data_IF_289334675354
#
_entry.id   IF_289334675354
#
_cell.length_a   1.000
_cell.length_b   1.000
_cell.length_c   1.000
_cell.angle_alpha   90.00
_cell.angle_beta   90.00
_cell.angle_gamma   90.00
#
_symmetry.space_group_name_H-M   'P 1'
#
loop_
_entity.id
_entity.type
_entity.pdbx_description
1 polymer ?
#
# COMPACT_ATOMS: atom_id res chain seq x y z
N UNK A 1 21.34 -15.41 -17.39
CA UNK A 1 22.07 -14.49 -18.45
C UNK A 1 22.20 -15.34 -20.04
N UNK A 2 22.08 -16.66 -19.93
CA UNK A 2 22.25 -17.32 -21.14
C UNK A 2 20.96 -17.24 -22.12
N UNK A 3 20.16 -16.72 -21.55
CA UNK A 3 18.79 -16.62 -22.21
C UNK A 3 18.38 -15.17 -22.60
N UNK A 4 19.74 -13.94 -22.33
CA UNK A 4 19.16 -12.48 -22.85
C UNK A 4 20.50 -12.40 -24.82
N UNK A 5 20.46 -13.48 -25.15
CA UNK A 5 21.18 -13.27 -26.22
C UNK A 5 22.62 -12.76 -26.43
N UNK A 6 23.54 -12.78 -25.20
CA UNK A 6 25.07 -12.27 -25.28
C UNK A 6 25.59 -13.10 -25.05
N UNK A 7 25.88 -14.01 -26.19
CA UNK A 7 27.15 -15.42 -26.06
C UNK A 7 27.43 -15.80 -27.36
N UNK A 8 27.50 -15.11 -28.10
CA UNK A 8 28.07 -16.06 -29.50
C UNK A 8 29.13 -17.12 -29.29
N UNK A 9 28.29 -18.34 -29.27
CA UNK A 9 28.98 -19.34 -29.35
C UNK A 9 28.62 -20.29 -30.25
N UNK A 10 28.79 -21.46 -31.45
CA UNK A 10 28.81 -22.14 -32.10
C UNK A 10 29.00 -23.17 -32.10
N UNK A 11 28.36 -24.03 -31.49
CA UNK A 11 28.48 -25.02 -31.61
C UNK A 11 26.95 -25.93 -31.20
N UNK A 12 26.26 -26.03 -32.19
CA UNK A 12 24.93 -26.89 -32.73
C UNK A 12 24.79 -28.17 -31.17
N UNK A 13 25.05 -27.93 -30.19
CA UNK A 13 24.75 -29.17 -29.60
C UNK A 13 23.77 -28.36 -28.66
N UNK A 14 22.23 -29.00 -29.21
CA UNK A 14 21.26 -29.03 -28.12
C UNK A 14 21.19 -29.32 -27.02
N UNK A 15 21.80 -28.30 -25.89
CA UNK A 15 21.70 -28.35 -24.71
C UNK A 15 20.07 -29.02 -24.25
N UNK A 16 20.09 -30.35 -23.99
CA UNK A 16 18.80 -30.86 -23.30
C UNK A 16 18.47 -30.03 -21.78
N UNK A 17 17.69 -28.91 -22.17
CA UNK A 17 17.31 -28.05 -20.62
C UNK A 17 17.12 -29.12 -19.79
N UNK A 18 17.34 -29.32 -18.66
CA UNK A 18 16.93 -30.36 -17.32
C UNK A 18 15.51 -29.58 -17.15
N UNK A 19 14.94 -30.52 -16.50
CA UNK A 19 13.67 -30.18 -16.39
C UNK A 19 13.58 -29.24 -15.05
N UNK A 20 14.74 -29.36 -14.21
CA UNK A 20 14.80 -28.56 -13.11
C UNK A 20 15.18 -26.80 -13.30
N UNK A 21 15.94 -26.94 -14.81
CA UNK A 21 16.54 -25.76 -15.31
C UNK A 21 15.14 -24.70 -15.77
N UNK A 22 13.88 -24.69 -16.17
CA UNK A 22 12.98 -24.94 -17.11
C UNK A 22 12.18 -23.65 -15.95
N UNK A 23 12.74 -22.45 -16.51
CA UNK A 23 11.81 -21.26 -16.02
C UNK A 23 11.27 -20.90 -16.76
N UNK A 24 9.98 -19.80 -16.35
CA UNK A 24 9.07 -18.44 -17.22
C UNK A 24 9.81 -18.26 -17.99
N UNK A 25 9.44 -18.11 -19.23
CA UNK A 25 10.31 -16.93 -20.28
C UNK A 25 10.89 -15.68 -19.49
N UNK A 26 11.77 -14.96 -19.87
CA UNK A 26 11.98 -13.84 -19.52
C UNK A 26 10.61 -12.58 -20.41
N UNK A 27 10.64 -13.27 -21.72
CA UNK A 27 9.69 -12.31 -22.76
C UNK A 27 8.16 -11.93 -21.83
N UNK A 28 7.72 -13.09 -20.99
CA UNK A 28 6.23 -13.56 -20.42
C UNK A 28 6.85 -12.38 -18.89
N UNK A 29 7.67 -12.79 -18.65
CA UNK A 29 8.04 -11.66 -17.23
C UNK A 29 8.26 -10.13 -17.62
N UNK A 30 8.63 -9.53 -18.90
CA UNK A 30 8.87 -8.59 -19.11
C UNK A 30 7.39 -7.74 -19.49
N UNK A 31 6.55 -8.50 -20.30
CA UNK A 31 4.99 -8.24 -20.62
C UNK A 31 4.06 -8.41 -19.34
N UNK A 32 5.09 -9.02 -18.30
CA UNK A 32 4.00 -8.73 -17.07
C UNK A 32 4.44 -7.81 -16.28
N UNK A 33 5.07 -7.17 -16.39
CA UNK A 33 5.76 -5.76 -15.36
C UNK A 33 5.41 -5.41 -16.57
N UNK A 34 4.95 -4.74 -17.30
CA UNK A 34 4.72 -3.83 -18.49
C UNK A 34 3.14 -3.56 -18.01
N UNK A 35 2.90 -4.74 -18.25
CA UNK A 35 1.10 -4.86 -17.97
C UNK A 35 0.32 -4.55 -16.35
N UNK A 36 1.49 -4.84 -15.78
CA UNK A 36 1.03 -4.36 -14.16
C UNK A 36 1.35 -2.73 -14.09
N UNK A 37 2.61 -2.60 -14.61
CA UNK A 37 2.94 -1.09 -14.71
C UNK A 37 1.57 -0.21 -15.30
N UNK A 38 1.17 -0.35 -16.02
CA UNK A 38 0.02 -0.04 -17.18
C UNK A 38 -1.49 -0.06 -15.59
N UNK A 39 -1.40 -1.18 -15.33
CA UNK A 39 -2.54 -1.22 -14.77
C UNK A 39 -2.24 -0.33 -13.13
N UNK A 40 -1.21 -0.20 -12.66
CA UNK A 40 -1.09 1.09 -11.35
C UNK A 40 -1.15 2.26 -12.12
N UNK A 41 -0.67 2.74 -13.04
CA UNK A 41 -0.63 3.78 -13.56
C UNK A 41 -2.19 4.33 -14.16
N UNK A 42 -3.06 3.10 -14.76
CA UNK A 42 -4.04 3.47 -14.92
C UNK A 42 -5.50 3.73 -13.82
N UNK A 43 -4.68 2.70 -12.68
CA UNK A 43 -5.74 2.88 -11.56
C UNK A 43 -6.02 4.54 -11.06
N UNK A 44 -7.05 5.04 -10.76
CA UNK A 44 -7.66 6.23 -10.68
C UNK A 44 -7.06 6.62 -9.46
N UNK A 45 -7.53 5.65 -8.54
CA UNK A 45 -7.86 5.15 -6.79
C UNK A 45 -5.94 5.45 -6.39
N UNK A 46 -5.29 5.42 -6.98
CA UNK A 46 -3.73 5.16 -6.76
C UNK A 46 -3.28 6.53 -6.95
N UNK A 47 -4.29 7.55 -7.76
CA UNK A 47 -3.26 8.74 -8.17
C UNK A 47 -1.81 8.69 -8.34
N UNK A 48 -1.55 7.02 -9.16
CA UNK A 48 -0.28 7.51 -9.88
C UNK A 48 0.40 8.51 -10.83
N UNK A 49 1.57 9.06 -10.60
CA UNK A 49 2.36 9.64 -11.70
C UNK A 49 3.60 9.16 -12.30
N UNK A 50 3.90 9.37 -13.24
CA UNK A 50 5.02 9.11 -13.85
C UNK A 50 6.40 8.58 -13.06
N UNK A 51 6.65 9.87 -12.51
CA UNK A 51 7.70 9.58 -11.44
C UNK A 51 7.35 8.57 -10.60
N UNK A 52 6.17 8.61 -9.69
CA UNK A 52 5.67 7.76 -8.61
C UNK A 52 6.14 6.12 -9.26
N UNK A 53 5.49 5.97 -10.69
CA UNK A 53 5.67 4.69 -11.31
C UNK A 53 7.43 4.38 -11.70
N UNK A 54 7.78 5.35 -11.80
CA UNK A 54 9.01 5.03 -11.97
C UNK A 54 9.85 4.90 -10.72
N UNK A 55 9.63 5.38 -9.47
CA UNK A 55 10.13 4.89 -8.67
C UNK A 55 9.76 3.77 -7.95
N UNK A 56 8.35 3.16 -8.10
CA UNK A 56 8.22 1.46 -8.33
C UNK A 56 9.03 0.88 -8.91
N UNK A 57 9.87 1.14 -10.06
CA UNK A 57 10.41 0.03 -10.79
C UNK A 57 11.52 0.10 -10.08
N UNK A 58 12.35 1.61 -9.77
CA UNK A 58 13.45 1.46 -9.48
C UNK A 58 13.44 1.09 -7.81
N UNK A 59 13.01 0.98 -6.90
CA UNK A 59 12.83 0.78 -5.62
C UNK A 59 12.47 -0.78 -5.56
N UNK A 60 11.38 -1.08 -6.64
CA UNK A 60 11.33 -2.54 -6.60
C UNK A 60 12.42 -3.63 -7.09
N UNK A 61 12.84 -3.21 -7.70
CA UNK A 61 14.16 -3.82 -8.78
C UNK A 61 15.31 -4.21 -7.13
N UNK A 62 15.61 -2.72 -6.83
CA UNK A 62 16.50 -2.59 -5.82
C UNK A 62 16.04 -3.87 -4.87
N UNK A 63 14.61 -3.57 -3.91
CA UNK A 63 14.45 -4.31 -3.00
C UNK A 63 14.17 -5.48 -2.79
N UNK A 64 13.53 -6.38 -4.45
CA UNK A 64 13.28 -7.39 -4.61
C UNK A 64 14.79 -8.16 -4.19
N UNK A 65 15.37 -7.84 -5.38
CA UNK A 65 16.62 -8.42 -5.39
C UNK A 65 17.54 -8.78 -3.73
N UNK A 66 17.31 -7.61 -3.11
CA UNK A 66 17.96 -8.09 -1.79
C UNK A 66 17.06 -8.89 -0.98
N UNK A 67 15.68 -8.55 -0.78
CA UNK A 67 14.40 -9.68 -0.37
C UNK A 67 15.00 -10.83 -0.61
N UNK A 68 15.26 -11.04 -2.29
CA UNK A 68 15.05 -12.51 -2.84
C UNK A 68 16.36 -13.06 -2.61
N UNK A 69 17.50 -12.35 -2.16
CA UNK A 69 18.55 -13.20 -1.71
C UNK A 69 18.80 -13.06 -0.44
N UNK A 70 18.34 -12.30 0.46
CA UNK A 70 18.02 -13.20 2.14
C UNK A 70 17.72 -13.91 2.57
N UNK A 71 16.31 -14.01 1.95
CA UNK A 71 15.63 -15.06 2.07
C UNK A 71 15.85 -16.49 1.64
N UNK A 72 16.68 -16.29 0.26
CA UNK A 72 16.80 -17.85 -0.22
C UNK A 72 17.94 -18.07 0.66
N UNK A 73 18.92 -17.08 1.34
CA UNK A 73 20.60 -17.89 1.90
C UNK A 73 19.69 -18.30 3.28
N UNK A 74 18.87 -17.40 3.68
CA UNK A 74 19.06 -17.52 5.64
C UNK A 74 17.36 -18.20 5.42
N UNK A 75 16.43 -17.29 5.04
CA UNK A 75 14.83 -18.09 5.30
C UNK A 75 13.84 -16.63 4.93
N UNK A 76 12.80 -16.39 5.16
CA UNK A 76 11.50 -15.73 5.14
C UNK A 76 11.70 -15.06 6.71
N UNK A 77 11.95 -15.60 8.07
CA UNK A 77 12.29 -14.65 9.32
C UNK A 77 13.21 -13.60 8.84
N UNK A 78 14.08 -13.39 8.51
CA UNK A 78 15.11 -12.73 8.18
C UNK A 78 15.12 -11.93 7.20
N UNK A 79 13.88 -11.51 6.33
CA UNK A 79 13.26 -10.69 5.34
C UNK A 79 13.06 -9.39 5.91
N UNK A 80 13.69 -8.42 6.08
CA UNK A 80 13.66 -7.03 6.61
C UNK A 80 12.53 -6.21 5.78
N UNK A 81 11.67 -6.86 5.34
CA UNK A 81 10.53 -5.97 4.64
C UNK A 81 10.00 -5.27 5.28
N UNK A 82 10.06 -4.64 6.61
CA UNK A 82 9.03 -3.35 7.21
C UNK A 82 10.08 -1.97 7.02
N UNK A 83 11.96 -2.49 7.17
CA UNK A 83 12.38 -2.10 7.06
C UNK A 83 12.58 -0.91 5.37
N UNK A 84 12.84 -2.12 4.72
CA UNK A 84 12.69 -1.77 3.35
C UNK A 84 11.40 -0.87 2.87
N UNK A 85 10.10 -1.23 3.42
CA UNK A 85 9.15 -0.19 2.86
C UNK A 85 9.24 1.40 3.99
N UNK A 86 9.73 1.39 4.79
CA UNK A 86 10.11 2.38 5.67
C UNK A 86 11.04 3.56 4.53
N UNK A 87 12.49 2.57 4.01
CA UNK A 87 13.18 3.41 3.22
C UNK A 87 12.72 3.94 2.13
N UNK A 88 11.60 3.26 1.61
CA UNK A 88 10.87 3.14 -0.03
C UNK A 88 10.32 4.74 0.72
N UNK A 89 9.15 4.24 1.62
CA UNK A 89 8.59 5.68 1.90
C UNK A 89 9.57 7.07 1.95
N UNK A 90 10.67 6.73 2.88
CA UNK A 90 11.74 8.18 2.97
C UNK A 90 12.09 8.44 1.83
N UNK A 91 12.45 7.75 1.34
CA UNK A 91 13.37 8.03 -0.59
C UNK A 91 12.13 8.89 -1.23
N UNK A 92 10.85 8.17 -1.44
CA UNK A 92 9.80 8.79 -2.16
C UNK A 92 9.75 10.21 -1.66
N UNK A 93 9.34 9.93 -0.58
CA UNK A 93 8.67 11.43 -0.02
C UNK A 93 10.00 12.51 0.24
N UNK A 94 11.19 12.42 -0.09
CA UNK A 94 12.61 12.86 -0.15
C UNK A 94 12.49 13.47 -1.36
N UNK A 95 11.99 12.55 -2.48
CA UNK A 95 12.53 13.07 -3.77
C UNK A 95 11.28 13.60 -4.39
N UNK A 96 9.80 13.49 -3.65
CA UNK A 96 8.43 14.42 -4.03
C UNK A 96 8.70 15.73 -3.25
N UNK A 97 9.74 16.17 -2.57
CA UNK A 97 10.10 17.04 -1.54
C UNK A 97 11.38 17.70 -2.41
N UNK A 98 12.18 17.32 -2.87
CA UNK A 98 12.94 17.80 -4.07
C UNK A 98 12.21 18.06 -5.00
N UNK A 99 11.55 17.59 -5.93
CA UNK A 99 10.53 18.14 -6.61
C UNK A 99 9.46 19.33 -6.94
N UNK A 100 9.30 19.61 -5.32
CA UNK A 100 8.29 20.91 -4.88
C UNK A 100 6.87 19.88 -4.60
N UNK A 101 6.73 18.46 -4.54
CA UNK A 101 5.74 18.07 -4.64
C UNK A 101 5.16 17.55 -2.88
N UNK A 102 4.31 18.79 -2.57
CA UNK A 102 4.26 18.93 -1.32
C UNK A 102 2.84 18.37 -0.88
N UNK A 103 2.41 18.53 0.39
CA UNK A 103 1.03 18.66 0.69
C UNK A 103 0.09 17.51 0.50
N UNK A 104 -1.20 17.32 1.31
CA UNK A 104 -2.05 16.11 0.94
C UNK A 104 -2.23 15.41 0.03
N UNK A 105 -2.34 15.83 -1.40
CA UNK A 105 -2.21 15.34 -2.50
C UNK A 105 -1.70 14.18 -3.16
N UNK A 106 -0.13 14.53 -2.69
CA UNK A 106 0.81 13.40 -2.67
C UNK A 106 0.93 12.19 -1.80
N UNK A 107 0.01 12.27 -0.78
CA UNK A 107 0.24 11.48 0.40
C UNK A 107 0.08 9.97 -0.23
N UNK A 108 -1.03 9.80 -0.65
CA UNK A 108 -1.97 8.91 -1.67
C UNK A 108 -0.59 7.86 -2.73
N UNK A 109 -0.33 9.08 -3.50
CA UNK A 109 0.93 8.73 -4.11
C UNK A 109 2.39 8.08 -3.20
N UNK A 110 2.86 8.66 -2.30
CA UNK A 110 3.60 7.80 -1.75
C UNK A 110 3.19 6.64 -0.99
N UNK A 111 1.92 6.86 -0.80
CA UNK A 111 1.90 5.54 0.33
C UNK A 111 1.87 3.96 -0.96
N UNK A 112 1.21 4.72 -1.95
CA UNK A 112 0.54 3.75 -3.11
C UNK A 112 2.53 3.29 -3.54
N UNK A 113 3.52 4.12 -4.08
CA UNK A 113 4.49 3.40 -3.99
C UNK A 113 5.51 2.54 -3.39
N UNK A 114 4.92 3.36 -1.64
CA UNK A 114 6.07 2.68 -0.73
C UNK A 114 4.90 0.92 -1.03
N UNK A 115 3.93 0.44 -0.50
CA UNK A 115 3.04 -0.31 -0.65
C UNK A 115 3.18 -1.46 -1.65
N UNK A 116 2.90 -0.87 -2.91
CA UNK A 116 3.67 -1.55 -3.93
C UNK A 116 5.02 -2.18 -4.31
N UNK A 117 6.04 -1.61 -3.61
CA UNK A 117 7.39 -2.11 -3.58
C UNK A 117 7.40 -3.00 -2.34
N UNK A 118 6.86 -2.71 -1.04
CA UNK A 118 6.44 -3.77 -0.51
C UNK A 118 5.79 -5.09 -0.42
N UNK A 119 5.00 -4.82 -1.00
CA UNK A 119 4.48 -6.37 -1.73
C UNK A 119 5.04 -6.99 -2.95
N UNK A 120 6.16 -6.26 -3.61
CA UNK A 120 6.62 -6.89 -4.69
C UNK A 120 8.44 -7.29 -3.95
N UNK A 121 8.65 -6.70 -2.55
CA UNK A 121 9.93 -7.18 -2.28
C UNK A 121 9.15 -8.52 -1.52
N UNK A 122 7.96 -8.35 -0.94
CA UNK A 122 7.50 -9.38 0.03
C UNK A 122 7.42 -10.80 -0.84
N UNK A 123 6.92 -10.90 -1.87
CA UNK A 123 6.88 -11.76 -2.76
C UNK A 123 7.77 -12.19 -3.28
N UNK A 124 8.89 -11.46 -4.02
CA UNK A 124 10.28 -11.69 -4.09
C UNK A 124 10.98 -12.88 -2.90
N UNK A 125 10.83 -12.53 -2.17
CA UNK A 125 11.65 -13.01 -0.97
C UNK A 125 10.75 -14.78 -1.09
N UNK A 126 9.44 -14.56 -0.74
CA UNK A 126 8.49 -15.97 -0.55
C UNK A 126 9.04 -16.70 -1.79
N UNK A 127 8.75 -16.26 -3.09
CA UNK A 127 9.14 -16.95 -4.32
C UNK A 127 10.28 -17.59 -4.29
N UNK A 128 11.54 -16.56 -3.70
CA UNK A 128 12.99 -17.52 -3.76
C UNK A 128 13.07 -18.52 -2.96
N UNK A 129 12.64 -18.49 -1.41
CA UNK A 129 12.39 -19.88 -0.56
C UNK A 129 11.89 -20.93 -1.44
N UNK A 130 10.42 -20.67 -1.94
CA UNK A 130 9.69 -21.72 -2.38
C UNK A 130 10.76 -22.59 -3.73
N UNK A 131 11.45 -21.52 -4.59
CA UNK A 131 11.86 -22.19 -5.37
C UNK A 131 13.30 -22.91 -5.23
N UNK A 132 14.15 -22.75 -4.12
CA UNK A 132 14.98 -22.94 -3.63
C UNK A 132 14.90 -24.55 -2.53
N UNK A 133 13.17 -24.56 -2.33
CA UNK A 133 12.87 -25.51 -1.76
C UNK A 133 12.39 -26.90 -2.49
N UNK A 134 11.91 -25.94 -3.50
CA UNK A 134 11.73 -26.69 -5.11
C UNK A 134 12.92 -27.31 -5.69
N UNK A 135 13.45 -26.75 -6.19
CA UNK A 135 15.16 -27.10 -6.59
C UNK A 135 15.67 -28.31 -5.76
N UNK A 136 15.77 -28.14 -4.46
CA UNK A 136 16.18 -29.20 -3.30
C UNK A 136 15.43 -30.77 -3.74
N UNK A 137 13.78 -30.61 -3.60
CA UNK A 137 13.27 -32.00 -4.06
C UNK A 137 13.04 -32.58 -5.64
N UNK A 138 13.70 -31.61 -6.33
CA UNK A 138 13.72 -31.62 -7.85
C UNK A 138 12.48 -31.13 -8.70
N UNK A 139 11.71 -30.66 -7.90
CA UNK A 139 10.50 -29.92 -8.91
C UNK A 139 10.93 -29.04 -9.97
N UNK A 140 10.13 -28.96 -11.23
CA UNK A 140 10.00 -27.66 -12.34
C UNK A 140 9.58 -26.39 -12.21
N UNK A 141 10.77 -25.41 -12.01
CA UNK A 141 10.71 -24.10 -11.17
C UNK A 141 9.60 -23.07 -12.15
N UNK A 142 9.26 -23.39 -13.48
CA UNK A 142 8.24 -23.37 -14.28
C UNK A 142 6.57 -23.63 -13.90
N UNK A 143 6.51 -24.53 -13.07
CA UNK A 143 5.24 -24.83 -12.44
C UNK A 143 5.09 -24.18 -11.20
N UNK A 144 6.21 -24.01 -10.54
CA UNK A 144 5.84 -23.66 -9.14
C UNK A 144 5.86 -21.82 -9.53
N UNK A 145 6.57 -21.36 -10.29
CA UNK A 145 6.13 -19.91 -10.72
C UNK A 145 4.71 -19.87 -11.11
N UNK A 146 4.25 -20.74 -12.11
CA UNK A 146 2.74 -20.49 -12.19
C UNK A 146 2.00 -20.78 -10.81
N UNK A 147 1.73 -21.14 -10.80
CA UNK A 147 1.45 -21.93 -8.78
C UNK A 147 1.20 -20.59 -8.20
N UNK A 148 2.25 -19.96 -7.99
CA UNK A 148 2.92 -19.07 -6.94
C UNK A 148 1.93 -17.94 -7.58
N UNK A 149 1.85 -17.97 -8.80
CA UNK A 149 1.28 -16.57 -9.49
C UNK A 149 -0.74 -16.64 -9.62
N UNK A 150 -0.64 -18.00 -9.58
CA UNK A 150 -1.92 -18.19 -9.50
C UNK A 150 -2.57 -17.65 -7.47
N UNK A 151 -1.88 -18.42 -6.94
CA UNK A 151 -2.33 -18.22 -5.71
C UNK A 151 -2.11 -16.76 -5.18
N UNK A 152 -1.28 -16.26 -5.62
CA UNK A 152 -1.21 -14.24 -5.29
C UNK A 152 -2.36 -13.68 -6.01
N UNK A 153 -2.77 -14.23 -7.16
CA UNK A 153 -3.72 -13.14 -7.88
C UNK A 153 -5.14 -13.75 -7.01
N UNK A 154 -5.30 -15.19 -6.76
CA UNK A 154 -6.53 -15.60 -5.27
C UNK A 154 -6.18 -15.05 -4.37
N UNK A 155 -4.91 -14.77 -3.67
CA UNK A 155 -5.10 -13.77 -2.45
C UNK A 155 -5.16 -12.24 -2.34
N UNK A 156 -5.02 -11.71 -3.94
CA UNK A 156 -5.08 -10.17 -3.86
C UNK A 156 -7.21 -10.47 -3.99
N UNK A 157 -7.73 -10.76 -4.69
CA UNK A 157 -8.57 -11.16 -5.31
C UNK A 157 -9.87 -11.37 -3.61
N UNK A 158 -9.57 -12.16 -3.11
CA UNK A 158 -9.92 -12.18 -1.70
C UNK A 158 -9.79 -11.22 -0.51
N UNK A 159 -8.55 -11.13 -0.29
CA UNK A 159 -8.27 -9.78 0.87
C UNK A 159 -8.79 -8.83 0.44
N UNK A 160 -8.77 -8.36 -0.33
CA UNK A 160 -9.30 -6.84 -0.82
C UNK A 160 -10.57 -6.56 -0.13
N UNK A 161 -11.69 -7.29 -0.65
CA UNK A 161 -12.93 -7.34 0.14
C UNK A 161 -13.01 -8.02 1.58
N UNK A 162 -12.09 -8.66 2.10
CA UNK A 162 -12.33 -8.99 3.38
C UNK A 162 -12.01 -7.82 3.74
N UNK A 163 -10.85 -7.32 3.73
CA UNK A 163 -10.45 -5.83 4.50
C UNK A 163 -11.15 -5.02 4.52
N UNK A 164 -11.86 -4.66 3.75
CA UNK A 164 -12.86 -3.25 3.20
C UNK A 164 -14.23 -3.67 3.94
N UNK A 165 -14.88 -5.09 3.89
CA UNK A 165 -15.72 -5.49 4.78
C UNK A 165 -16.03 -5.81 6.52
N UNK A 166 -14.12 -6.04 6.82
CA UNK A 166 -13.82 -6.04 7.93
C UNK A 166 -13.77 -4.29 8.63
N UNK A 167 -13.17 -3.31 7.95
CA UNK A 167 -13.18 -2.09 8.10
C UNK A 167 -14.84 -1.76 8.40
N UNK A 168 -15.47 -1.96 7.53
CA UNK A 168 -16.84 -1.15 7.59
C UNK A 168 -17.58 -2.07 8.60
N UNK A 169 -17.19 -3.20 9.12
CA UNK A 169 -17.74 -3.70 10.37
C UNK A 169 -18.13 -3.16 11.65
N UNK A 170 -16.49 -2.46 11.77
CA UNK A 170 -16.44 -2.00 12.84
C UNK A 170 -15.94 -0.46 12.62
N UNK A 171 -15.88 0.31 11.65
CA UNK A 171 -16.35 1.59 11.39
C UNK A 171 -17.33 2.09 12.70
N UNK A 172 -17.18 3.09 12.54
CA UNK A 172 -18.41 4.11 13.45
C UNK A 172 -17.98 5.04 13.26
N UNK A 173 -19.78 5.99 12.99
CA UNK A 173 -19.61 7.10 12.60
C UNK A 173 -20.46 7.72 13.84
N UNK A 174 -19.59 8.97 14.33
CA UNK A 174 -19.87 9.68 15.61
C UNK A 174 -20.53 11.10 14.97
N UNK A 175 -22.07 11.73 15.41
CA UNK A 175 -22.16 12.78 15.38
C UNK A 175 -20.68 13.72 15.24
N UNK A 176 -20.89 14.62 14.11
CA UNK A 176 -20.20 15.52 14.08
C UNK A 176 -20.24 16.87 15.59
N UNK A 177 -21.31 16.91 16.37
CA UNK A 177 -21.37 17.75 17.21
C UNK A 177 -21.18 17.23 18.42
N UNK A 178 -20.67 15.76 18.64
CA UNK A 178 -19.93 15.52 20.05
C UNK A 178 -18.10 16.30 19.82
N UNK A 179 -17.98 16.10 18.65
CA UNK A 179 -16.47 15.91 18.38
C UNK A 179 -16.08 17.45 17.77
N UNK A 180 -17.11 18.21 17.02
CA UNK A 180 -16.84 19.45 16.97
C UNK A 180 -18.02 20.54 17.16
N UNK A 181 -17.96 20.76 18.70
CA UNK A 181 -19.90 21.76 19.06
C UNK A 181 -20.22 22.58 18.55
N UNK A 182 -19.03 23.67 17.76
CA UNK A 182 -19.16 24.98 17.07
C UNK A 182 -19.61 24.71 15.69
N UNK A 183 -19.67 23.56 15.33
CA UNK A 183 -19.89 23.17 13.91
C UNK A 183 -18.76 23.07 13.09
N UNK A 184 -18.82 22.70 12.08
CA UNK A 184 -17.77 22.65 11.21
C UNK A 184 -18.68 22.54 9.75
N UNK A 185 -17.92 23.25 8.67
CA UNK A 185 -18.50 23.82 7.82
C UNK A 185 -17.45 23.50 6.72
N UNK A 186 -18.10 23.07 5.32
CA UNK A 186 -17.06 22.91 3.85
C UNK A 186 -17.39 23.32 2.82
N UNK A 187 -16.91 24.03 1.85
CA UNK A 187 -17.68 24.35 0.54
C UNK A 187 -17.48 22.96 -0.56
N UNK A 188 -19.01 22.90 -0.25
CA UNK A 188 -19.62 22.05 -1.20
C UNK A 188 -19.25 21.98 -2.70
N UNK A 189 -18.46 22.99 -3.43
CA UNK A 189 -18.31 22.79 -4.54
C UNK A 189 -17.16 21.99 -4.80
N UNK A 190 -16.41 21.96 -3.81
CA UNK A 190 -15.06 21.10 -3.86
C UNK A 190 -15.09 19.63 -3.40
N UNK A 191 -16.09 19.09 -3.41
CA UNK A 191 -16.76 17.69 -3.27
C UNK A 191 -17.51 17.03 -3.99
N UNK A 192 -16.55 16.29 -4.63
CA UNK A 192 -17.19 15.53 -5.81
C UNK A 192 -17.83 13.84 -5.04
N UNK A 193 -17.19 13.71 -4.12
CA UNK A 193 -17.36 12.20 -3.83
C UNK A 193 -18.66 12.08 -2.91
N UNK A 194 -19.61 10.98 -3.21
CA UNK A 194 -20.87 10.87 -2.02
C UNK A 194 -20.75 9.35 -1.83
N UNK A 195 -20.97 9.33 -0.89
CA UNK A 195 -20.77 7.79 0.16
C UNK A 195 -22.15 7.73 1.21
N UNK A 196 -22.98 6.67 1.97
CA UNK A 196 -23.60 6.21 2.28
C UNK A 196 -22.90 6.32 3.17
N UNK A 197 -23.40 5.82 4.76
CA UNK A 197 -23.11 5.01 5.87
C UNK A 197 -22.95 3.20 5.47
N UNK A 198 -21.96 2.93 6.07
CA UNK A 198 -21.85 1.04 5.74
C UNK A 198 -22.17 0.55 7.34
N UNK A 199 -22.07 -0.57 7.11
CA UNK A 199 -22.11 -2.01 8.21
C UNK A 199 -23.05 -1.36 9.11
N UNK A 200 -23.10 -2.19 10.69
CA UNK A 200 -24.54 -1.91 10.88
C UNK A 200 -25.44 -0.45 11.51
N UNK A 201 -24.28 0.45 11.28
CA UNK A 201 -25.13 2.13 11.39
C UNK A 201 -25.51 2.61 10.08
N UNK A 202 -25.82 1.48 9.46
CA UNK A 202 -26.59 2.07 8.06
C UNK A 202 -27.72 1.99 7.61
N UNK A 203 -28.52 0.89 9.21
CA UNK A 203 -29.77 1.10 9.20
C UNK A 203 -30.36 1.80 9.53
N UNK A 204 -29.80 2.93 10.60
CA UNK A 204 -30.24 3.84 11.39
C UNK A 204 -30.52 5.40 10.52
N UNK A 205 -29.46 5.11 9.34
CA UNK A 205 -29.19 6.57 8.23
C UNK A 205 -28.94 5.98 6.82
N UNK A 206 -29.93 5.89 6.37
CA UNK A 206 -30.00 5.56 4.93
C UNK A 206 -29.60 6.73 4.08
N UNK A 207 -29.53 7.70 3.98
CA UNK A 207 -29.07 8.98 3.50
C UNK A 207 -27.43 9.26 2.93
N UNK A 208 -27.28 9.49 1.89
CA UNK A 208 -26.08 9.46 1.16
C UNK A 208 -25.29 11.20 1.01
N UNK A 209 -24.31 11.02 2.07
CA UNK A 209 -23.80 12.44 1.76
C UNK A 209 -22.42 12.68 1.40
N UNK A 210 -21.88 14.00 1.28
CA UNK A 210 -20.58 14.51 0.35
C UNK A 210 -19.71 13.81 1.41
N UNK A 211 -18.53 13.83 0.56
CA UNK A 211 -17.13 13.17 1.44
C UNK A 211 -16.35 14.35 1.61
N UNK A 212 -15.76 14.43 2.85
CA UNK A 212 -15.14 15.49 3.00
C UNK A 212 -13.58 15.20 3.77
N UNK A 213 -12.67 15.10 3.22
CA UNK A 213 -11.50 14.82 4.21
C UNK A 213 -10.14 16.15 4.74
N UNK A 214 -10.79 15.78 5.80
CA UNK A 214 -10.52 17.58 7.02
C UNK A 214 -9.28 16.92 7.23
N UNK A 215 -8.23 17.67 6.73
CA UNK A 215 -6.50 17.39 6.86
C UNK A 215 -5.89 18.66 8.27
N UNK A 216 -6.11 19.40 8.17
CA UNK A 216 -6.15 20.02 9.51
C UNK A 216 -6.92 19.83 10.79
N UNK A 217 -6.58 20.51 11.94
CA UNK A 217 -7.43 20.27 13.44
C UNK A 217 -8.04 21.79 13.91
N UNK A 218 -8.35 22.47 13.15
CA UNK A 218 -9.17 23.71 13.07
C UNK A 218 -10.46 23.26 12.96
N UNK A 219 -11.07 23.62 14.50
CA UNK A 219 -12.69 23.46 14.96
C UNK A 219 -12.53 22.51 15.12
N UNK A 220 -11.94 21.48 15.30
CA UNK A 220 -11.94 19.79 15.34
C UNK A 220 -11.04 18.58 14.87
N UNK A 221 -11.17 17.58 14.96
CA UNK A 221 -10.20 16.44 14.77
C UNK A 221 -10.01 16.55 13.20
N UNK A 222 -9.07 15.95 12.66
CA UNK A 222 -8.71 15.79 11.44
C UNK A 222 -9.05 14.39 11.21
N UNK A 223 -9.66 14.35 9.94
CA UNK A 223 -10.29 13.13 9.24
C UNK A 223 -11.31 12.92 8.12
N UNK A 224 -12.06 11.98 7.97
CA UNK A 224 -13.01 11.89 7.24
C UNK A 224 -14.17 12.33 7.84
N UNK A 225 -15.08 13.40 7.25
CA UNK A 225 -16.71 13.57 7.19
C UNK A 225 -17.40 13.34 6.58
N UNK A 226 -18.97 13.42 6.93
CA UNK A 226 -19.90 12.77 5.95
C UNK A 226 -20.46 14.66 6.17
N UNK A 227 -20.77 15.38 5.21
CA UNK A 227 -20.94 16.20 4.43
C UNK A 227 -22.60 16.04 4.52
N UNK A 228 -23.44 17.17 4.41
CA UNK A 228 -24.74 17.59 4.18
C UNK A 228 -24.84 18.58 2.65
N UNK A 229 -26.08 18.87 1.91
CA UNK A 229 -25.98 19.63 1.07
C UNK A 229 -25.61 20.98 1.23
N UNK A 230 -25.91 21.35 2.94
CA UNK A 230 -25.69 22.90 3.12
C UNK A 230 -23.88 22.76 3.09
N UNK A 231 -23.44 21.91 3.28
CA UNK A 231 -21.67 21.77 3.68
C UNK A 231 -21.65 21.65 5.53
N UNK A 232 -21.77 21.35 6.11
CA UNK A 232 -22.22 20.82 7.43
C UNK A 232 -21.99 19.51 7.66
N UNK A 233 -20.90 19.42 8.54
CA UNK A 233 -20.66 17.85 9.14
C UNK A 233 -21.69 17.48 9.49
N UNK A 234 -22.00 16.41 9.39
CA UNK A 234 -23.52 15.69 10.24
C UNK A 234 -22.49 14.58 10.92
N UNK A 235 -21.45 13.47 10.02
CA UNK A 235 -21.15 12.58 10.60
C UNK A 235 -19.50 12.59 10.73
N UNK A 236 -18.92 12.14 11.67
CA UNK A 236 -17.33 12.02 11.77
C UNK A 236 -17.27 10.38 11.24
N UNK A 237 -16.52 10.13 10.55
CA UNK A 237 -16.20 8.54 10.11
C UNK A 237 -14.70 8.12 10.84
N UNK A 238 -15.05 7.24 12.03
CA UNK A 238 -13.88 6.85 12.63
C UNK A 238 -13.80 5.43 12.25
N UNK A 239 -13.34 5.15 11.59
CA UNK A 239 -12.51 3.53 10.37
C UNK A 239 -12.17 2.76 11.41
N UNK A 240 -12.56 1.33 10.80
CA UNK A 240 -12.62 0.27 11.80
C UNK A 240 -11.04 -0.04 12.08
N UNK A 241 -10.55 -0.03 11.18
CA UNK A 241 -8.37 0.22 11.30
C UNK A 241 -7.95 1.19 11.77
N UNK A 242 -7.47 1.47 13.23
CA UNK A 242 -6.98 2.41 13.74
C UNK A 242 -7.94 3.48 14.13
N UNK A 243 -9.13 3.23 14.29
CA UNK A 243 -10.36 4.23 14.98
C UNK A 243 -10.15 4.05 16.19
N UNK A 244 -10.46 5.27 16.63
CA UNK A 244 -10.12 5.86 18.33
C UNK A 244 -11.66 5.03 18.97
N UNK A 245 -12.81 5.30 18.28
CA UNK A 245 -13.94 5.99 18.95
C UNK A 245 -14.21 4.07 19.04
N UNK A 246 -14.61 3.47 20.44
CA UNK A 246 -15.35 2.04 20.60
C UNK A 246 -16.51 1.55 20.39
N UNK A 247 -17.05 3.04 20.79
CA UNK A 247 -18.72 2.79 20.79
C UNK A 247 -19.39 3.64 20.03
N UNK A 248 -20.47 2.71 19.69
CA UNK A 248 -21.23 3.32 18.44
C UNK A 248 -22.60 4.23 19.22
N UNK A 249 -23.13 5.17 18.75
CA UNK A 249 -24.61 6.34 19.77
C UNK A 249 -25.72 4.93 19.82
N UNK A 250 -25.51 3.88 19.36
CA UNK A 250 -26.90 3.27 20.04
C UNK A 250 -26.14 2.61 21.42
N UNK A 251 -25.10 2.55 21.94
CA UNK A 251 -24.43 2.17 23.22
C UNK A 251 -23.58 0.79 22.97
N UNK A 252 -23.57 0.39 21.62
CA UNK A 252 -23.04 -1.24 20.93
C UNK A 252 -21.50 -1.02 21.53
N UNK A 253 -20.80 -1.87 21.53
CA UNK A 253 -19.18 -1.65 21.64
C UNK A 253 -18.64 -2.33 20.25
N UNK A 254 -17.80 -1.53 20.04
CA UNK A 254 -17.16 -2.63 18.87
C UNK A 254 -15.15 -2.27 19.26
N UNK A 255 -14.72 -3.62 18.41
CA UNK A 255 -13.22 -3.85 18.59
C UNK A 255 -13.17 -3.20 17.55
N UNK A 256 -11.44 -2.30 17.54
CA UNK A 256 -10.92 -1.79 16.62
C UNK A 256 -9.66 -2.93 16.34
N UNK A 257 -9.24 -2.85 15.23
CA UNK A 257 -8.28 -3.27 14.11
C UNK A 257 -7.20 -2.55 14.40
N UNK A 258 -5.91 -2.67 15.26
CA UNK A 258 -4.46 -2.35 15.30
C UNK A 258 -4.01 -2.13 13.79
N UNK A 259 -3.29 -0.93 13.25
CA UNK A 259 -2.26 -1.25 12.47
C UNK A 259 -0.96 -0.15 12.80
N UNK A 260 -0.47 -0.46 13.47
CA UNK A 260 0.77 0.26 14.01
C UNK A 260 1.54 0.60 12.87
N UNK A 261 1.84 -0.43 11.96
CA UNK A 261 2.85 0.11 10.98
C UNK A 261 2.19 1.32 10.18
N UNK A 262 0.97 1.08 9.68
CA UNK A 262 0.26 2.11 8.54
C UNK A 262 0.16 3.72 9.49
N UNK A 263 0.26 3.36 10.78
CA UNK A 263 0.32 4.72 11.73
C UNK A 263 1.79 5.15 11.66
N UNK A 264 2.63 4.79 11.56
CA UNK A 264 4.29 4.95 11.49
C UNK A 264 4.20 5.68 10.10
N UNK A 265 3.48 5.03 9.20
CA UNK A 265 3.99 5.10 7.71
C UNK A 265 3.34 6.62 7.55
N UNK A 266 2.10 6.98 8.15
CA UNK A 266 1.45 8.18 8.08
C UNK A 266 2.27 9.09 8.46
N UNK A 267 3.10 9.20 9.83
CA UNK A 267 3.71 10.64 10.69
C UNK A 267 4.82 10.48 9.28
N UNK A 268 5.82 9.35 9.11
CA UNK A 268 6.53 9.81 8.16
C UNK A 268 6.56 10.38 6.83
N UNK A 269 5.23 10.26 5.99
CA UNK A 269 4.65 10.77 5.31
C UNK A 269 4.13 12.34 5.27
N UNK A 270 3.44 12.48 6.55
CA UNK A 270 2.96 13.80 7.04
C UNK A 270 4.10 14.34 7.57
N UNK A 271 5.14 14.39 8.07
CA UNK A 271 6.57 14.81 8.23
C UNK A 271 7.53 15.24 7.15
N UNK A 272 7.69 14.96 6.40
CA UNK A 272 8.33 15.32 5.35
C UNK A 272 7.61 16.30 4.33
N UNK A 273 6.85 15.77 3.57
CA UNK A 273 5.67 16.36 3.06
C UNK A 273 4.86 17.43 3.53
N UNK A 274 4.91 17.72 4.95
CA UNK A 274 4.17 19.06 5.37
C UNK A 274 5.40 19.75 6.13
N UNK A 275 6.70 19.69 5.69
CA UNK A 275 8.15 19.99 6.03
C UNK A 275 7.83 20.08 8.07
N UNK A 276 7.53 19.22 8.46
CA UNK A 276 6.83 19.05 10.24
C UNK A 276 8.20 18.29 11.10
N UNK A 277 9.17 17.63 9.92
CA UNK A 277 9.59 17.19 10.53
C UNK A 277 11.30 17.40 11.44
N UNK A 278 11.20 17.05 12.54
CA UNK A 278 12.26 17.83 13.31
C UNK A 278 13.81 16.55 12.65
N UNK A 279 14.15 17.44 11.58
CA UNK A 279 15.64 16.67 10.94
C UNK A 279 16.67 16.44 11.70
N UNK A 280 16.95 17.66 13.04
CA UNK A 280 17.94 17.20 13.74
C UNK A 280 17.85 15.75 14.39
N UNK A 281 16.53 15.39 14.90
CA UNK A 281 16.08 14.17 15.70
C UNK A 281 16.29 12.85 14.47
N UNK A 282 16.08 12.85 13.24
CA UNK A 282 16.06 12.05 12.01
C UNK A 282 17.52 12.08 11.99
N UNK A 283 18.60 12.98 11.82
CA UNK A 283 19.98 12.67 11.56
C UNK A 283 20.59 12.16 12.85
N UNK A 284 20.24 12.62 14.38
CA UNK A 284 20.64 11.85 15.54
C UNK A 284 20.20 10.19 15.19
N UNK A 285 18.67 9.62 15.11
CA UNK A 285 18.61 8.71 14.61
C UNK A 285 19.70 7.94 13.57
N UNK A 286 19.72 8.16 12.43
CA UNK A 286 20.14 8.19 11.92
C UNK A 286 21.89 7.59 12.15
N UNK A 287 22.78 8.44 13.37
CA UNK A 287 24.09 8.23 13.15
C UNK A 287 23.98 7.37 14.69
N UNK A 288 22.83 6.57 15.35
CA UNK A 288 22.50 6.35 15.82
C UNK A 288 22.61 4.61 15.38
N UNK A 289 21.50 4.69 14.53
CA UNK A 289 21.52 2.79 14.15
C UNK A 289 22.43 2.54 13.05
#
# INVERSE_FOLDING_TARGET
>A
LRDIGIGRSSSHVQAVVLRTDRDLSMKFVGVGIIVLMAAVVLAPSLHMNLLGALLIVVFGFIFVTVSSRLTGEIGSSSNPISGMTVATLLFTCLIFLLVGWTGGRYYVTALSVGAIVCIAASQGGTTSQDLKTGHLLGATPRYQQIAILAGALLSALMLGPILLKLNDTATVYVPAAKVAPAGLQTDVSKLEKREALVGPQARDDAASYLVWQKTDEVGGPAGKYFVDASGAAVWLVDPGINGTHTTRPDGSTVRKFDAPKATLMSYIIKGILDQKLPWALVVLGVMIA
#
